data_IF_455087896685
#
_entry.id   IF_455087896685
#
_cell.length_a   1.000
_cell.length_b   1.000
_cell.length_c   1.000
_cell.angle_alpha   90.00
_cell.angle_beta   90.00
_cell.angle_gamma   90.00
#
_symmetry.space_group_name_H-M   'P 1'
#
loop_
_entity.id
_entity.type
_entity.pdbx_description
1 polymer ?
#
# COMPACT_ATOMS: atom_id res chain seq x y z
N UNK A 1 -4.64 -62.02 -21.99
CA UNK A 1 -5.66 -61.03 -21.95
C UNK A 1 -5.40 -60.23 -23.34
N UNK A 2 -6.27 -59.87 -24.07
CA UNK A 2 -5.86 -59.01 -25.26
C UNK A 2 -5.70 -57.17 -25.26
N UNK A 3 -4.28 -56.87 -24.74
CA UNK A 3 -4.38 -55.45 -24.64
C UNK A 3 -5.14 -54.98 -25.80
N UNK A 4 -6.11 -53.48 -25.12
CA UNK A 4 -7.01 -52.73 -26.45
C UNK A 4 -6.13 -51.24 -27.17
N UNK A 5 -5.85 -52.14 -28.13
CA UNK A 5 -5.04 -51.19 -29.41
C UNK A 5 -5.93 -49.76 -28.87
N UNK A 6 -6.10 -48.48 -28.68
CA UNK A 6 -6.61 -47.48 -28.35
C UNK A 6 -7.45 -47.19 -29.65
N UNK A 7 -8.57 -47.04 -30.18
CA UNK A 7 -9.15 -46.80 -30.91
C UNK A 7 -9.86 -45.32 -30.99
N UNK A 8 -9.10 -44.74 -30.60
CA UNK A 8 -9.51 -42.96 -30.48
C UNK A 8 -9.09 -42.58 -31.95
N UNK A 9 -9.86 -42.07 -32.50
CA UNK A 9 -9.42 -41.32 -33.66
C UNK A 9 -8.80 -39.84 -32.93
N UNK A 10 -7.51 -39.24 -33.55
CA UNK A 10 -6.78 -38.46 -32.84
C UNK A 10 -8.00 -37.41 -32.50
N UNK A 11 -7.94 -36.49 -31.43
CA UNK A 11 -8.76 -35.72 -31.14
C UNK A 11 -8.44 -34.33 -32.17
N UNK A 12 -9.92 -34.02 -32.84
CA UNK A 12 -9.58 -33.17 -33.98
C UNK A 12 -9.28 -31.76 -34.12
N UNK A 13 -8.04 -31.25 -33.74
CA UNK A 13 -7.77 -29.87 -34.01
C UNK A 13 -9.17 -28.68 -34.10
N UNK A 14 -9.63 -28.57 -33.34
CA UNK A 14 -10.95 -27.20 -33.43
C UNK A 14 -10.56 -25.89 -33.73
N UNK A 15 -9.43 -25.54 -33.29
CA UNK A 15 -8.76 -24.04 -32.28
C UNK A 15 -7.26 -24.04 -33.34
N UNK A 16 -6.95 -22.34 -33.86
CA UNK A 16 -5.92 -22.32 -34.34
C UNK A 16 -5.77 -22.67 -36.22
N UNK A 17 -6.68 -23.22 -36.77
CA UNK A 17 -6.80 -23.40 -38.29
C UNK A 17 -7.03 -22.31 -39.00
N UNK A 18 -6.81 -21.85 -40.01
CA UNK A 18 -6.92 -20.68 -40.99
C UNK A 18 -7.96 -21.47 -41.83
N UNK A 19 -8.96 -20.63 -41.99
CA UNK A 19 -9.95 -21.10 -42.81
C UNK A 19 -10.43 -20.57 -44.22
N UNK A 20 -9.70 -19.12 -43.71
CA UNK A 20 -10.22 -18.20 -44.93
C UNK A 20 -8.88 -17.25 -45.51
N UNK A 21 -8.31 -16.87 -46.30
CA UNK A 21 -8.16 -15.52 -46.64
C UNK A 21 -8.89 -14.78 -47.55
N UNK A 22 -9.09 -13.25 -47.65
CA UNK A 22 -9.34 -12.33 -48.51
C UNK A 22 -8.26 -11.34 -48.38
N UNK A 23 -8.28 -10.76 -49.55
CA UNK A 23 -6.78 -9.87 -50.20
C UNK A 23 -7.84 -9.01 -51.23
N UNK A 24 -7.53 -7.28 -50.29
CA UNK A 24 -8.07 -6.46 -51.48
C UNK A 24 -6.82 -5.47 -51.59
N UNK A 25 -6.95 -4.80 -52.90
CA UNK A 25 -5.43 -4.02 -53.24
C UNK A 25 -3.92 -4.85 -52.83
N UNK A 26 -3.64 -5.98 -52.40
CA UNK A 26 -2.64 -6.58 -52.51
C UNK A 26 -1.78 -7.38 -53.05
N UNK A 27 -0.07 -6.74 -53.37
CA UNK A 27 0.46 -6.79 -54.70
C UNK A 27 0.07 -6.92 -55.94
N UNK A 28 -0.60 -8.16 -56.38
CA UNK A 28 -1.05 -8.23 -58.05
C UNK A 28 -2.47 -8.22 -57.80
N UNK A 29 -2.93 -8.34 -56.15
CA UNK A 29 -4.62 -8.82 -56.56
C UNK A 29 -5.02 -7.76 -55.97
N UNK A 30 -5.92 -7.58 -56.78
CA UNK A 30 -7.23 -6.23 -56.43
C UNK A 30 -8.03 -6.59 -55.62
N UNK A 31 -8.38 -7.80 -55.87
CA UNK A 31 -9.83 -8.65 -54.98
C UNK A 31 -9.52 -10.56 -54.75
N UNK A 32 -9.01 -10.96 -53.67
CA UNK A 32 -8.58 -12.56 -53.78
C UNK A 32 -9.42 -13.45 -52.55
N UNK A 33 -10.12 -14.44 -53.04
CA UNK A 33 -10.90 -14.56 -51.76
C UNK A 33 -10.67 -16.09 -51.85
N UNK A 34 -9.96 -17.13 -50.83
CA UNK A 34 -9.62 -18.03 -50.87
C UNK A 34 -10.58 -18.56 -49.64
N UNK A 35 -11.19 -19.68 -49.80
CA UNK A 35 -11.36 -21.01 -48.34
C UNK A 35 -10.39 -22.01 -48.48
N UNK A 36 -10.22 -22.31 -47.01
CA UNK A 36 -9.32 -23.13 -46.63
C UNK A 36 -9.74 -24.39 -46.08
N UNK A 37 -9.21 -25.60 -46.65
CA UNK A 37 -9.50 -26.72 -46.22
C UNK A 37 -8.57 -27.16 -44.74
N UNK A 38 -8.86 -27.57 -44.01
CA UNK A 38 -8.42 -28.01 -42.50
C UNK A 38 -7.27 -28.77 -42.23
N UNK A 39 -6.18 -29.35 -43.32
CA UNK A 39 -5.43 -29.99 -43.74
C UNK A 39 -4.56 -29.51 -44.54
N UNK A 40 -4.42 -30.11 -45.65
CA UNK A 40 -3.58 -29.55 -46.67
C UNK A 40 -4.46 -28.80 -47.91
N UNK A 41 -3.66 -28.18 -48.29
CA UNK A 41 -4.51 -26.78 -49.72
C UNK A 41 -3.17 -26.93 -50.52
N UNK A 42 -3.97 -26.99 -51.87
CA UNK A 42 -2.67 -26.76 -53.01
C UNK A 42 -3.34 -25.41 -53.84
N UNK A 43 -2.50 -24.47 -54.15
CA UNK A 43 -2.73 -23.65 -54.49
C UNK A 43 -1.87 -23.67 -56.20
N UNK A 44 -2.43 -24.27 -57.24
CA UNK A 44 -1.74 -24.07 -58.38
C UNK A 44 -2.10 -22.72 -59.25
N UNK A 45 -0.88 -22.74 -60.13
CA UNK A 45 -1.10 -21.57 -60.96
C UNK A 45 0.03 -21.08 -61.99
N UNK A 46 -0.39 -20.28 -62.71
CA UNK A 46 0.98 -19.79 -64.07
C UNK A 46 1.81 -19.18 -62.96
N UNK A 47 3.41 -18.98 -63.71
CA UNK A 47 3.94 -18.11 -63.17
C UNK A 47 4.05 -16.81 -63.20
N UNK A 48 4.18 -15.99 -61.58
CA UNK A 48 3.85 -14.37 -62.13
C UNK A 48 2.45 -14.57 -60.65
N UNK A 49 1.47 -15.39 -61.15
CA UNK A 49 -0.26 -15.22 -61.28
C UNK A 49 -0.13 -15.29 -59.45
N UNK A 50 1.06 -14.54 -58.31
CA UNK A 50 0.89 -14.38 -56.90
C UNK A 50 0.49 -14.89 -56.26
N UNK A 51 1.14 -16.60 -56.53
CA UNK A 51 0.82 -17.80 -55.38
C UNK A 51 1.49 -16.85 -54.57
N UNK A 52 2.64 -16.92 -54.27
CA UNK A 52 3.40 -16.24 -52.84
C UNK A 52 3.18 -15.37 -52.72
N UNK A 53 2.61 -14.21 -52.56
CA UNK A 53 1.93 -13.22 -52.25
C UNK A 53 0.75 -13.43 -50.96
N UNK A 54 0.03 -14.71 -51.39
CA UNK A 54 -0.65 -15.14 -50.31
C UNK A 54 0.24 -15.85 -49.12
N UNK A 55 1.03 -16.46 -49.19
CA UNK A 55 2.00 -16.98 -47.88
C UNK A 55 2.41 -14.97 -47.64
N UNK A 56 3.05 -14.16 -48.12
CA UNK A 56 3.39 -12.85 -47.87
C UNK A 56 2.38 -12.43 -47.17
N UNK A 57 0.80 -12.56 -47.33
CA UNK A 57 -0.20 -12.01 -46.60
C UNK A 57 -0.40 -12.40 -45.30
N UNK A 58 0.20 -13.48 -45.36
CA UNK A 58 -0.21 -14.52 -44.34
C UNK A 58 0.85 -14.20 -42.79
N UNK A 59 2.45 -14.11 -43.49
CA UNK A 59 3.09 -13.42 -42.75
C UNK A 59 2.69 -11.89 -42.40
N UNK A 60 2.22 -11.42 -42.73
CA UNK A 60 1.47 -9.57 -42.93
C UNK A 60 0.58 -9.65 -41.56
N UNK A 61 -0.27 -10.58 -42.06
CA UNK A 61 -1.28 -10.69 -41.19
C UNK A 61 -1.12 -11.41 -39.66
N UNK A 62 -0.10 -12.22 -39.80
CA UNK A 62 0.41 -12.64 -38.57
C UNK A 62 1.53 -11.72 -37.63
N UNK A 63 1.35 -10.69 -38.23
CA UNK A 63 2.38 -9.61 -37.62
C UNK A 63 4.08 -9.46 -37.89
N UNK A 64 4.24 -10.38 -39.10
CA UNK A 64 5.68 -10.02 -39.47
C UNK A 64 5.85 -8.61 -40.12
N UNK A 65 7.06 -8.08 -39.77
CA UNK A 65 7.54 -7.32 -40.57
C UNK A 65 8.05 -7.01 -41.75
N UNK A 66 8.18 -6.28 -42.78
CA UNK A 66 7.62 -6.37 -44.11
C UNK A 66 9.41 -7.04 -45.27
N UNK A 67 10.57 -6.63 -43.90
CA UNK A 67 11.63 -7.31 -44.14
C UNK A 67 12.10 -8.86 -44.46
N UNK A 68 11.08 -9.12 -43.35
CA UNK A 68 10.94 -10.54 -42.36
C UNK A 68 10.58 -11.42 -43.87
N UNK A 69 9.86 -10.79 -44.55
CA UNK A 69 9.38 -11.45 -46.13
C UNK A 69 9.91 -11.87 -46.96
N UNK A 70 11.19 -10.71 -46.93
CA UNK A 70 12.05 -10.94 -48.55
C UNK A 70 11.09 -10.07 -49.04
N UNK A 71 9.92 -9.59 -48.99
CA UNK A 71 9.34 -9.48 -50.37
C UNK A 71 9.37 -7.44 -50.76
N UNK A 72 9.51 -7.14 -49.49
CA UNK A 72 9.52 -5.68 -48.86
C UNK A 72 10.07 -4.87 -48.01
N UNK A 73 10.35 -4.41 -48.03
CA UNK A 73 10.96 -3.15 -46.85
C UNK A 73 10.31 -2.43 -45.86
N UNK A 74 9.22 -2.43 -46.50
CA UNK A 74 8.43 -1.29 -45.65
C UNK A 74 6.72 -1.94 -46.14
N UNK A 75 5.70 -1.54 -45.09
CA UNK A 75 4.40 -2.46 -45.08
C UNK A 75 3.76 -1.68 -46.13
N UNK A 76 3.70 -0.54 -46.56
CA UNK A 76 3.10 0.23 -48.05
C UNK A 76 3.82 -0.14 -48.99
N UNK A 77 5.13 -0.86 -49.19
CA UNK A 77 5.50 -1.62 -50.62
C UNK A 77 4.47 -2.81 -50.79
N UNK A 78 3.48 -3.20 -49.98
CA UNK A 78 2.83 -3.87 -50.15
C UNK A 78 1.51 -3.74 -50.84
N UNK A 79 1.33 -2.51 -51.25
CA UNK A 79 -0.03 -1.80 -51.69
C UNK A 79 -0.07 -1.78 -53.15
N UNK A 80 -0.71 -2.93 -53.40
CA UNK A 80 -1.36 -2.60 -55.01
C UNK A 80 -0.63 -0.94 -56.10
N UNK A 81 0.54 -1.33 -56.87
CA UNK A 81 0.49 -0.11 -57.47
C UNK A 81 -0.48 0.83 -57.87
N UNK A 82 -1.00 2.10 -57.89
CA UNK A 82 -2.53 2.46 -58.18
C UNK A 82 -3.33 2.37 -57.35
N UNK A 83 -3.23 2.27 -56.05
CA UNK A 83 -3.86 1.63 -54.97
C UNK A 83 -2.95 2.82 -53.86
N UNK A 84 -4.66 3.21 -52.45
CA UNK A 84 -4.28 3.96 -51.98
C UNK A 84 -4.29 3.35 -50.60
N UNK A 85 -4.28 2.31 -50.30
CA UNK A 85 -4.88 1.09 -49.28
C UNK A 85 -4.47 -0.52 -49.88
N UNK A 86 -4.53 -1.25 -48.70
CA UNK A 86 -4.35 -2.82 -48.95
C UNK A 86 -5.21 -3.19 -47.95
N UNK A 87 -5.84 -3.95 -47.77
CA UNK A 87 -6.37 -5.22 -46.75
C UNK A 87 -5.91 -6.37 -47.13
N UNK A 88 -5.88 -7.15 -45.60
CA UNK A 88 -5.34 -8.71 -45.46
C UNK A 88 -6.15 -8.99 -44.52
N UNK A 89 -7.10 -10.06 -45.13
CA UNK A 89 -8.00 -10.65 -44.13
C UNK A 89 -8.15 -12.15 -43.63
N UNK A 90 -8.39 -12.56 -42.89
CA UNK A 90 -7.65 -13.83 -42.21
C UNK A 90 -8.27 -14.41 -41.01
N UNK A 91 -8.87 -15.54 -41.50
CA UNK A 91 -10.08 -16.45 -40.91
C UNK A 91 -9.79 -17.52 -39.96
N UNK A 92 -9.88 -17.64 -38.96
CA UNK A 92 -9.35 -19.04 -38.65
C UNK A 92 -10.10 -19.41 -37.03
N UNK A 93 -10.17 -20.62 -37.02
CA UNK A 93 -11.24 -21.36 -36.53
C UNK A 93 -11.07 -21.20 -34.67
N UNK A 94 -11.58 -20.73 -34.02
CA UNK A 94 -11.50 -20.77 -32.50
C UNK A 94 -12.45 -21.76 -31.72
N UNK A 95 -12.54 -23.11 -31.92
CA UNK A 95 -13.35 -23.99 -31.23
C UNK A 95 -13.06 -24.86 -30.32
N UNK A 96 -13.29 -25.82 -29.45
CA UNK A 96 -12.84 -26.88 -28.32
C UNK A 96 -12.04 -26.03 -27.15
N UNK A 97 -11.45 -27.34 -26.36
CA UNK A 97 -10.61 -26.73 -25.31
C UNK A 97 -9.54 -25.48 -25.42
N UNK A 98 -8.86 -26.01 -26.34
CA UNK A 98 -7.55 -25.17 -27.01
C UNK A 98 -8.14 -23.38 -27.47
N UNK A 99 -9.16 -23.12 -27.29
CA UNK A 99 -9.48 -21.91 -27.84
C UNK A 99 -9.48 -20.73 -27.13
N UNK A 100 -9.12 -19.95 -28.16
CA UNK A 100 -8.30 -18.48 -27.57
C UNK A 100 -9.77 -17.41 -27.04
N UNK A 101 -9.54 -17.01 -25.77
CA UNK A 101 -10.35 -16.30 -25.25
C UNK A 101 -12.10 -16.38 -26.10
N UNK A 102 -12.01 -18.05 -25.92
CA UNK A 102 -13.61 -18.55 -26.44
C UNK A 102 -14.79 -17.54 -26.08
N UNK A 103 -15.17 -17.20 -24.67
CA UNK A 103 -16.32 -15.75 -24.17
C UNK A 103 -15.79 -14.49 -25.18
N UNK A 104 -15.16 -14.33 -25.56
CA UNK A 104 -14.85 -12.71 -26.64
C UNK A 104 -14.72 -13.01 -28.07
N UNK A 105 -14.33 -14.02 -28.58
CA UNK A 105 -14.20 -14.37 -30.01
C UNK A 105 -15.43 -15.15 -30.84
N UNK A 106 -15.74 -16.27 -29.61
CA UNK A 106 -16.18 -17.23 -30.17
C UNK A 106 -16.09 -18.07 -31.02
N UNK A 107 -16.15 -19.12 -31.99
CA UNK A 107 -15.82 -20.36 -32.46
C UNK A 107 -15.23 -19.87 -33.83
N UNK A 108 -14.59 -18.05 -34.08
CA UNK A 108 -14.16 -18.21 -35.45
C UNK A 108 -13.74 -16.51 -34.74
N UNK A 109 -11.74 -16.42 -35.21
CA UNK A 109 -11.32 -15.03 -35.20
C UNK A 109 -11.28 -15.05 -36.38
N UNK A 110 -11.08 -13.29 -36.65
CA UNK A 110 -11.01 -12.50 -38.03
C UNK A 110 -9.55 -11.66 -37.40
N UNK A 111 -8.88 -11.55 -38.12
CA UNK A 111 -7.67 -10.90 -38.18
C UNK A 111 -7.79 -9.92 -39.12
N UNK A 112 -7.88 -8.78 -39.35
CA UNK A 112 -7.54 -7.76 -40.14
C UNK A 112 -6.87 -6.81 -40.06
N UNK A 113 -5.70 -6.99 -41.04
CA UNK A 113 -4.63 -5.93 -41.25
C UNK A 113 -4.85 -4.97 -42.48
N UNK A 114 -5.10 -3.91 -42.39
CA UNK A 114 -5.49 -2.35 -43.40
C UNK A 114 -3.94 -1.43 -43.33
N UNK A 115 -3.50 -1.43 -44.31
CA UNK A 115 -1.99 -0.73 -44.85
C UNK A 115 -2.41 0.37 -45.12
N UNK A 116 -2.00 1.56 -45.53
CA UNK A 116 -1.93 2.69 -46.29
C UNK A 116 -0.85 3.29 -46.68
N UNK A 117 -0.40 3.96 -46.92
CA UNK A 117 0.81 5.16 -47.59
C UNK A 117 1.36 5.77 -46.25
N UNK A 118 0.89 5.94 -45.70
CA UNK A 118 0.76 6.30 -44.09
C UNK A 118 1.22 5.89 -42.70
N UNK A 119 0.06 4.56 -42.91
CA UNK A 119 0.02 3.97 -41.20
C UNK A 119 -0.01 2.66 -41.92
N UNK A 120 -0.16 1.47 -40.57
CA UNK A 120 -1.06 0.31 -41.34
C UNK A 120 -1.62 -0.11 -39.39
N UNK A 121 -2.90 -0.79 -39.39
CA UNK A 121 -3.37 -1.04 -38.08
C UNK A 121 -4.21 -2.59 -38.32
N UNK A 122 -4.67 -2.54 -37.27
CA UNK A 122 -4.47 -4.39 -37.25
C UNK A 122 -5.87 -4.44 -35.91
N UNK A 123 -6.94 -4.87 -36.58
CA UNK A 123 -8.46 -5.12 -35.42
C UNK A 123 -8.26 -6.93 -35.69
N UNK A 124 -8.71 -7.09 -34.54
CA UNK A 124 -9.25 -8.37 -34.26
C UNK A 124 -10.76 -8.70 -34.11
N UNK A 125 -11.63 -9.28 -34.96
CA UNK A 125 -13.03 -9.24 -34.39
C UNK A 125 -13.36 -10.91 -34.33
N UNK A 126 -14.37 -10.44 -33.23
CA UNK A 126 -15.46 -11.96 -33.10
C UNK A 126 -16.21 -12.72 -34.63
N UNK A 127 -16.45 -14.26 -33.83
CA UNK A 127 -17.31 -14.74 -34.91
C UNK A 127 -18.27 -13.78 -36.05
N UNK A 128 -18.95 -13.12 -35.27
CA UNK A 128 -19.90 -11.64 -35.74
C UNK A 128 -19.42 -10.86 -36.32
N UNK A 129 -18.10 -10.33 -36.47
CA UNK A 129 -17.62 -9.48 -37.08
C UNK A 129 -17.34 -8.11 -36.16
N UNK A 130 -17.62 -8.36 -34.76
CA UNK A 130 -17.31 -7.02 -33.96
C UNK A 130 -16.15 -7.10 -33.19
N UNK A 131 -15.29 -6.00 -33.23
CA UNK A 131 -14.25 -5.37 -33.44
C UNK A 131 -14.18 -6.14 -31.72
N UNK A 132 -13.02 -7.23 -31.06
CA UNK A 132 -12.68 -7.20 -29.84
C UNK A 132 -11.68 -6.10 -29.55
N UNK A 133 -10.52 -6.10 -30.38
CA UNK A 133 -9.09 -5.41 -30.37
C UNK A 133 -8.60 -4.61 -31.31
N UNK A 134 -7.58 -4.01 -30.92
CA UNK A 134 -6.76 -3.52 -31.65
C UNK A 134 -5.25 -2.83 -31.51
N UNK A 135 -4.69 -3.60 -30.41
CA UNK A 135 -3.54 -3.74 -30.05
C UNK A 135 -2.57 -4.85 -30.62
N UNK A 136 -1.51 -4.30 -30.61
CA UNK A 136 -0.57 -5.33 -31.04
C UNK A 136 -0.35 -6.51 -29.96
N UNK A 137 -0.34 -6.38 -28.62
CA UNK A 137 0.06 -7.34 -27.82
C UNK A 137 -1.03 -8.23 -27.97
N UNK A 138 -2.11 -7.72 -27.88
CA UNK A 138 -3.44 -8.84 -28.28
C UNK A 138 -3.11 -9.99 -29.59
N UNK A 139 -2.40 -9.03 -30.67
CA UNK A 139 -2.53 -10.25 -31.58
C UNK A 139 -1.26 -11.44 -30.97
N UNK A 140 -0.02 -11.00 -30.66
CA UNK A 140 0.90 -11.36 -29.90
C UNK A 140 0.69 -12.32 -29.43
N UNK A 141 -0.56 -12.28 -28.06
CA UNK A 141 -1.35 -13.08 -27.18
C UNK A 141 -1.50 -14.19 -28.11
N UNK A 142 -2.60 -14.23 -29.10
CA UNK A 142 -2.87 -15.04 -29.85
C UNK A 142 -2.15 -15.72 -30.59
N UNK A 143 -1.28 -14.67 -31.78
CA UNK A 143 -0.31 -15.92 -31.96
C UNK A 143 0.61 -16.96 -31.34
N UNK A 144 0.93 -16.14 -29.49
CA UNK A 144 1.91 -17.43 -29.30
C UNK A 144 1.24 -18.89 -28.40
N UNK A 145 -0.21 -18.02 -28.08
CA UNK A 145 -1.36 -19.20 -27.94
C UNK A 145 -1.66 -20.13 -28.71
N UNK A 146 -1.45 -20.06 -30.20
CA UNK A 146 -1.95 -21.04 -31.11
C UNK A 146 -0.41 -21.40 -31.57
N UNK A 147 0.81 -20.90 -31.34
CA UNK A 147 2.13 -21.42 -31.32
C UNK A 147 2.70 -21.19 -32.71
N UNK A 148 1.84 -19.93 -33.24
CA UNK A 148 1.98 -19.47 -34.85
C UNK A 148 4.21 -18.65 -35.19
N UNK A 149 4.82 -19.45 -35.30
CA UNK A 149 5.98 -18.86 -35.61
C UNK A 149 6.20 -18.67 -37.00
N UNK A 150 5.29 -17.26 -37.67
CA UNK A 150 6.13 -16.75 -39.15
C UNK A 150 7.60 -16.52 -39.73
N UNK A 151 8.38 -16.47 -38.85
CA UNK A 151 9.73 -16.01 -38.71
C UNK A 151 10.46 -17.56 -38.77
N UNK A 152 9.94 -18.47 -38.14
CA UNK A 152 10.99 -19.89 -38.55
C UNK A 152 10.67 -20.26 -39.65
N UNK A 153 11.88 -20.45 -40.67
CA UNK A 153 12.05 -20.89 -41.65
C UNK A 153 11.23 -22.36 -42.25
N UNK A 154 11.42 -23.21 -41.09
CA UNK A 154 11.22 -24.86 -41.26
C UNK A 154 9.06 -24.55 -41.51
N UNK A 155 8.43 -23.04 -40.63
CA UNK A 155 6.88 -23.18 -40.91
C UNK A 155 6.68 -22.29 -42.48
N UNK A 156 7.57 -21.41 -42.65
CA UNK A 156 7.51 -20.12 -43.68
C UNK A 156 8.90 -20.47 -44.58
N UNK A 157 8.75 -21.84 -45.42
CA UNK A 157 9.72 -21.77 -46.29
C UNK A 157 9.65 -20.87 -47.66
N UNK A 158 9.90 -19.91 -47.99
CA UNK A 158 9.71 -18.99 -48.86
C UNK A 158 11.03 -19.89 -49.98
N UNK A 159 10.62 -19.43 -51.34
CA UNK A 159 11.29 -19.93 -52.58
C UNK A 159 13.11 -19.05 -52.43
N UNK A 160 12.75 -18.44 -51.64
CA UNK A 160 14.42 -17.13 -51.62
C UNK A 160 15.15 -18.00 -50.40
N UNK A 161 14.27 -18.19 -49.00
CA UNK A 161 14.62 -19.33 -48.05
C UNK A 161 15.33 -20.24 -48.37
N UNK A 162 14.53 -21.35 -49.60
CA UNK A 162 14.85 -22.18 -50.15
C UNK A 162 16.01 -22.66 -50.23
N UNK A 163 16.54 -21.77 -51.27
CA UNK A 163 17.63 -21.52 -52.17
C UNK A 163 18.69 -21.18 -51.63
N UNK A 164 18.57 -20.30 -50.23
CA UNK A 164 19.64 -19.88 -49.63
C UNK A 164 20.29 -20.46 -48.79
N UNK A 165 19.39 -21.75 -48.47
CA UNK A 165 19.46 -22.55 -47.76
C UNK A 165 20.56 -24.12 -48.06
N UNK A 166 19.53 -24.16 -49.60
CA UNK A 166 20.73 -24.92 -50.79
C UNK A 166 21.68 -24.76 -50.96
N UNK A 167 22.37 -23.46 -51.35
CA UNK A 167 23.50 -23.19 -51.91
C UNK A 167 24.53 -22.43 -50.66
N UNK A 168 23.89 -22.23 -49.07
CA UNK A 168 24.88 -21.88 -48.44
C UNK A 168 26.10 -22.45 -48.16
N UNK A 169 27.18 -22.83 -48.73
CA UNK A 169 28.08 -23.55 -48.47
C UNK A 169 28.80 -23.89 -47.26
N UNK A 170 28.29 -22.85 -46.42
CA UNK A 170 29.20 -22.21 -45.01
C UNK A 170 28.66 -23.22 -44.15
N UNK A 171 29.43 -24.43 -43.12
CA UNK A 171 28.54 -25.27 -42.14
C UNK A 171 27.97 -23.89 -41.00
N UNK A 172 28.79 -22.76 -41.06
CA UNK A 172 28.13 -21.59 -39.91
C UNK A 172 26.40 -21.09 -40.35
N UNK A 173 26.47 -21.36 -41.26
CA UNK A 173 24.81 -20.56 -41.70
C UNK A 173 23.65 -21.70 -41.97
N UNK A 174 24.28 -22.92 -42.03
CA UNK A 174 23.65 -24.50 -41.61
C UNK A 174 23.85 -24.49 -40.29
N UNK A 175 24.08 -23.83 -39.82
CA UNK A 175 23.94 -24.16 -37.97
C UNK A 175 23.13 -22.54 -37.68
N UNK A 176 23.32 -21.49 -37.78
CA UNK A 176 22.10 -21.01 -37.34
C UNK A 176 20.92 -20.65 -38.03
N UNK A 177 20.96 -21.28 -38.68
CA UNK A 177 19.63 -21.82 -39.85
C UNK A 177 18.76 -23.02 -39.30
N UNK A 178 19.53 -24.06 -38.57
CA UNK A 178 18.85 -24.96 -37.43
C UNK A 178 19.12 -24.25 -35.95
N UNK A 179 19.74 -23.36 -35.91
CA UNK A 179 19.61 -22.72 -34.36
C UNK A 179 18.19 -22.26 -34.21
N UNK A 180 18.01 -21.50 -35.40
CA UNK A 180 16.79 -20.58 -35.38
C UNK A 180 15.57 -21.51 -35.70
N UNK A 181 15.72 -22.69 -36.69
CA UNK A 181 14.46 -23.42 -36.78
C UNK A 181 13.86 -24.44 -35.78
N UNK A 182 14.93 -24.63 -34.95
CA UNK A 182 14.82 -25.47 -33.39
C UNK A 182 14.46 -24.23 -32.53
N UNK A 183 14.10 -23.26 -32.59
CA UNK A 183 13.59 -21.84 -31.95
C UNK A 183 15.08 -22.25 -30.61
N UNK A 184 16.05 -22.56 -30.42
CA UNK A 184 17.50 -22.39 -29.48
C UNK A 184 17.86 -21.11 -29.88
N UNK A 185 17.63 -20.57 -30.70
CA UNK A 185 17.47 -19.05 -31.01
C UNK A 185 16.75 -18.18 -29.79
N UNK A 186 15.76 -18.42 -29.90
CA UNK A 186 15.04 -17.73 -28.92
C UNK A 186 15.15 -17.86 -27.46
N UNK A 187 15.47 -19.21 -26.99
CA UNK A 187 15.83 -19.56 -25.84
C UNK A 187 16.90 -18.93 -24.88
N UNK A 188 18.47 -18.87 -26.28
CA UNK A 188 19.30 -18.27 -25.57
C UNK A 188 19.39 -16.77 -25.87
N UNK A 189 18.42 -15.97 -27.07
CA UNK A 189 17.98 -14.54 -26.59
C UNK A 189 17.31 -13.70 -24.93
N UNK A 190 16.58 -15.26 -24.72
CA UNK A 190 15.24 -15.07 -23.58
C UNK A 190 16.49 -15.25 -22.19
N UNK A 191 17.44 -16.75 -22.28
CA UNK A 191 18.47 -16.40 -21.32
C UNK A 191 19.25 -14.97 -21.19
N UNK A 192 19.71 -14.68 -21.87
CA UNK A 192 20.65 -13.24 -21.72
C UNK A 192 19.86 -12.20 -21.60
N UNK A 193 18.96 -12.31 -22.42
CA UNK A 193 17.77 -11.16 -21.48
C UNK A 193 17.48 -11.40 -19.85
N UNK A 194 17.03 -12.79 -19.31
CA UNK A 194 16.98 -12.67 -17.85
C UNK A 194 18.48 -12.56 -17.01
N UNK A 195 19.83 -12.87 -17.66
CA UNK A 195 20.63 -12.80 -16.82
C UNK A 195 20.74 -11.07 -16.79
N UNK A 196 20.56 -10.45 -17.64
CA UNK A 196 20.45 -8.81 -17.70
C UNK A 196 19.51 -8.34 -16.81
N UNK A 197 18.00 -9.09 -16.63
CA UNK A 197 17.45 -8.05 -16.05
C UNK A 197 17.56 -8.98 -14.11
N UNK A 198 18.34 -10.04 -14.17
CA UNK A 198 19.02 -10.64 -12.64
C UNK A 198 20.05 -9.45 -12.12
N UNK A 199 20.79 -8.67 -13.00
CA UNK A 199 22.23 -8.45 -12.99
C UNK A 199 21.61 -7.10 -11.88
N UNK A 200 20.55 -6.30 -13.13
CA UNK A 200 20.45 -5.15 -12.78
C UNK A 200 19.10 -4.70 -11.53
N UNK A 201 18.55 -5.89 -11.08
CA UNK A 201 17.72 -6.54 -10.24
C UNK A 201 18.79 -6.24 -8.54
N UNK A 202 20.08 -7.04 -8.87
CA UNK A 202 21.10 -7.70 -7.74
C UNK A 202 21.68 -5.94 -7.65
N UNK A 203 22.10 -5.11 -8.98
CA UNK A 203 22.40 -3.85 -8.44
C UNK A 203 21.04 -3.00 -7.67
N UNK A 204 20.31 -3.23 -8.27
CA UNK A 204 19.18 -2.25 -7.50
C UNK A 204 18.81 -2.49 -6.14
N UNK A 205 19.06 -3.88 -5.27
CA UNK A 205 19.26 -4.14 -3.86
C UNK A 205 20.41 -4.00 -3.54
N UNK A 206 21.44 -4.54 -3.54
CA UNK A 206 22.65 -3.59 -3.05
C UNK A 206 22.95 -2.17 -2.85
N UNK A 207 21.71 -1.08 -3.85
CA UNK A 207 21.83 0.47 -3.62
C UNK A 207 20.85 0.26 -2.15
N UNK A 208 19.60 -0.25 -2.18
CA UNK A 208 18.80 -0.44 -1.30
C UNK A 208 19.27 -0.59 -0.22
N UNK A 209 20.29 -1.83 -0.10
CA UNK A 209 20.51 -1.81 1.10
C UNK A 209 21.75 -0.86 1.94
N UNK A 210 22.43 -0.59 0.86
CA UNK A 210 23.16 0.76 1.30
C UNK A 210 22.41 1.98 1.98
N UNK A 211 21.51 2.24 1.42
CA UNK A 211 20.76 3.10 2.24
C UNK A 211 20.36 3.44 3.13
N UNK A 212 19.58 2.22 3.09
CA UNK A 212 18.79 1.59 4.68
C UNK A 212 19.59 1.64 5.88
N UNK A 213 21.01 1.39 5.51
CA UNK A 213 22.10 1.27 6.67
C UNK A 213 22.61 2.69 8.04
N UNK A 214 22.50 3.45 6.89
CA UNK A 214 21.89 4.72 7.76
C UNK A 214 20.70 5.09 8.58
N UNK A 215 19.75 4.69 7.91
CA UNK A 215 18.60 5.10 8.68
C UNK A 215 18.62 4.25 10.08
N UNK A 216 18.51 2.61 9.89
CA UNK A 216 18.99 1.89 11.08
C UNK A 216 19.88 2.30 12.07
N UNK A 217 21.22 3.37 11.48
CA UNK A 217 21.79 4.04 12.60
C UNK A 217 21.20 5.25 13.93
N UNK A 218 20.41 5.83 12.64
CA UNK A 218 19.92 6.90 12.91
C UNK A 218 18.49 6.47 14.08
N UNK A 219 17.90 5.22 13.46
CA UNK A 219 16.61 4.86 14.91
C UNK A 219 17.57 4.49 16.02
N UNK A 220 18.58 3.49 15.96
CA UNK A 220 19.45 3.39 17.10
C UNK A 220 20.05 4.47 17.81
N UNK A 221 20.53 5.48 17.44
CA UNK A 221 20.64 6.41 18.01
C UNK A 221 19.39 7.20 18.66
N UNK A 222 18.78 7.77 18.20
CA UNK A 222 17.12 7.76 18.69
C UNK A 222 16.67 7.13 19.71
N UNK A 223 16.36 6.06 19.73
CA UNK A 223 16.42 5.06 20.86
C UNK A 223 16.69 4.88 21.75
N UNK A 224 18.58 5.59 21.70
CA UNK A 224 19.86 5.47 22.75
C UNK A 224 19.14 6.79 23.54
N UNK A 225 19.17 7.76 22.91
CA UNK A 225 18.39 9.11 23.05
C UNK A 225 17.52 9.09 24.20
N UNK A 226 16.30 8.44 23.26
CA UNK A 226 14.49 8.16 24.32
C UNK A 226 15.12 7.87 25.64
N UNK A 227 15.79 6.33 25.34
CA UNK A 227 15.92 5.99 27.13
C UNK A 227 16.21 6.71 27.64
N UNK A 228 17.65 7.38 27.45
CA UNK A 228 18.55 8.38 28.28
C UNK A 228 17.08 9.62 28.78
N UNK A 229 16.55 9.79 27.95
CA UNK A 229 15.05 10.77 28.28
C UNK A 229 14.00 10.49 29.61
N UNK A 230 14.28 8.94 29.50
CA UNK A 230 13.26 8.22 30.33
C UNK A 230 13.52 8.25 31.72
N UNK A 231 14.74 7.91 31.66
CA UNK A 231 15.81 7.76 32.89
C UNK A 231 16.45 9.28 33.48
N UNK A 232 16.06 10.43 33.05
CA UNK A 232 16.16 11.59 33.64
C UNK A 232 15.23 12.14 34.49
N UNK A 233 13.38 12.02 33.74
CA UNK A 233 12.21 11.82 33.50
C UNK A 233 11.89 11.25 35.20
N UNK A 234 12.16 9.85 35.38
CA UNK A 234 12.25 9.49 36.69
C UNK A 234 13.09 9.77 37.70
N UNK A 235 14.39 10.58 36.92
CA UNK A 235 15.24 11.06 38.17
C UNK A 235 14.36 12.24 38.81
N UNK A 236 13.76 13.08 37.59
CA UNK A 236 12.95 14.44 37.60
C UNK A 236 11.71 13.97 38.44
N UNK A 237 10.77 12.79 38.97
CA UNK A 237 10.10 12.55 40.03
C UNK A 237 10.47 12.65 40.90
N UNK A 238 11.35 11.20 41.32
CA UNK A 238 11.88 11.55 42.49
C UNK A 238 12.42 12.50 43.18
N UNK A 239 13.29 13.62 42.53
CA UNK A 239 13.49 15.24 42.95
C UNK A 239 12.01 15.52 43.64
N UNK A 240 10.85 15.32 42.85
CA UNK A 240 10.02 15.79 43.24
C UNK A 240 8.98 15.67 44.33
N UNK A 241 9.54 14.02 44.28
CA UNK A 241 8.99 13.32 45.32
C UNK A 241 9.58 14.21 46.59
N UNK A 242 10.84 13.63 46.55
CA UNK A 242 11.99 14.02 47.40
C UNK A 242 11.56 15.71 48.12
N UNK A 243 11.14 16.39 47.44
CA UNK A 243 10.53 18.20 47.60
C UNK A 243 9.50 18.16 48.81
N UNK A 244 9.19 17.39 48.17
CA UNK A 244 7.01 16.98 49.38
C UNK A 244 7.64 16.29 50.20
N UNK A 245 8.51 15.49 50.23
CA UNK A 245 9.10 14.98 51.37
C UNK A 245 9.47 16.11 52.67
N UNK A 246 10.80 16.42 51.85
CA UNK A 246 11.23 17.57 52.32
C UNK A 246 10.15 18.80 53.37
N UNK A 247 9.14 19.33 52.57
CA UNK A 247 8.42 20.09 52.65
C UNK A 247 7.37 19.60 54.11
N UNK A 248 6.89 18.62 54.41
CA UNK A 248 6.57 17.36 54.92
C UNK A 248 7.11 17.50 56.04
N UNK A 249 8.53 17.08 56.31
CA UNK A 249 9.85 17.23 57.23
C UNK A 249 9.47 19.05 58.32
N UNK A 250 9.28 19.72 57.46
CA UNK A 250 9.29 20.80 57.41
C UNK A 250 7.88 21.30 59.05
N UNK A 251 6.87 20.40 58.01
CA UNK A 251 5.51 20.69 58.78
C UNK A 251 5.59 20.13 60.42
N UNK A 252 6.22 18.97 60.00
CA UNK A 252 6.60 17.78 61.20
C UNK A 252 7.59 18.30 62.42
N UNK A 253 8.69 19.51 62.04
CA UNK A 253 9.52 20.13 62.92
C UNK A 253 8.61 21.00 63.51
N UNK A 254 8.00 22.18 63.10
CA UNK A 254 7.21 23.25 63.18
C UNK A 254 5.81 23.17 64.24
N UNK A 255 5.19 21.65 64.11
CA UNK A 255 4.27 20.93 64.56
C UNK A 255 4.53 20.79 66.00
N UNK A 256 5.87 19.85 66.12
CA UNK A 256 6.32 19.42 67.32
C UNK A 256 6.85 20.40 68.18
N UNK A 257 7.11 21.58 67.73
CA UNK A 257 7.19 22.65 68.20
C UNK A 257 6.47 23.27 68.63
N UNK A 258 5.11 23.18 67.84
CA UNK A 258 3.92 24.00 68.27
C UNK A 258 3.15 22.98 69.87
N UNK A 259 3.52 21.01 69.23
CA UNK A 259 3.10 20.95 70.80
C UNK A 259 3.96 20.99 71.96
N UNK A 260 5.02 20.76 72.14
CA UNK A 260 5.91 21.03 72.85
C UNK A 260 5.32 22.84 73.54
N UNK A 261 5.21 23.58 72.76
CA UNK A 261 4.64 25.63 73.57
C UNK A 261 3.48 25.24 73.92
N UNK A 262 2.87 24.24 72.86
CA UNK A 262 1.05 24.01 74.04
C UNK A 262 0.78 23.42 75.04
N UNK A 263 2.09 22.62 75.43
CA UNK A 263 2.58 21.97 76.46
C UNK A 263 2.54 22.99 77.34
N UNK A 264 3.46 23.74 77.02
CA UNK A 264 4.07 24.73 78.09
C UNK A 264 3.07 25.73 78.44
N UNK A 265 2.15 26.07 77.92
CA UNK A 265 1.44 26.79 77.71
C UNK A 265 0.17 26.35 78.82
N UNK A 266 0.10 24.71 78.78
CA UNK A 266 -1.18 24.37 79.78
C UNK A 266 -0.40 23.77 80.63
N UNK A 267 0.78 23.86 80.77
CA UNK A 267 1.30 24.01 82.57
C UNK A 267 1.66 25.25 83.24
N UNK A 268 1.73 26.12 82.34
CA UNK A 268 1.41 27.66 83.04
C UNK A 268 0.48 28.14 83.30
N UNK A 269 -1.02 27.52 82.24
CA UNK A 269 -2.43 27.34 82.61
C UNK A 269 -2.42 26.86 83.95
N UNK A 270 -1.66 25.97 84.20
CA UNK A 270 -2.09 25.00 85.67
C UNK A 270 -1.31 26.09 86.56
N UNK A 271 -0.53 26.50 86.54
CA UNK A 271 0.04 27.29 87.38
C UNK A 271 -0.84 28.44 87.91
N UNK A 272 -1.36 29.03 87.15
CA UNK A 272 -2.29 29.86 87.23
C UNK A 272 -3.28 29.82 88.35
N UNK A 273 -3.86 28.55 88.69
CA UNK A 273 -4.68 28.23 89.89
C UNK A 273 -4.04 28.32 91.29
N UNK A 274 -2.75 27.76 90.90
CA UNK A 274 -2.03 27.64 92.28
C UNK A 274 -1.16 29.56 92.45
N UNK A 275 -0.86 30.02 91.46
CA UNK A 275 -0.81 31.37 91.55
C UNK A 275 -2.17 32.40 92.69
N UNK A 276 -3.31 32.18 92.00
CA UNK A 276 -4.48 32.83 92.52
C UNK A 276 -4.48 32.44 93.41
N UNK A 277 -4.62 31.44 93.98
CA UNK A 277 -4.79 30.37 95.54
C UNK A 277 -3.83 31.75 95.96
N UNK A 278 -2.69 31.77 96.06
CA UNK A 278 -1.72 32.48 96.84
C UNK A 278 -1.73 33.83 96.42
N UNK A 279 -2.58 34.27 95.70
CA UNK A 279 -3.04 36.10 95.90
C UNK A 279 -3.80 35.79 96.75
N UNK A 280 -5.37 35.04 96.56
CA UNK A 280 -6.56 35.14 97.50
C UNK A 280 -5.95 34.90 98.90
N UNK A 281 -5.16 34.22 99.40
CA UNK A 281 -3.86 34.11 100.32
C UNK A 281 -3.70 35.42 101.45
N UNK A 282 -3.06 35.91 100.25
CA UNK A 282 -2.98 37.35 101.02
C UNK A 282 -3.62 38.41 100.93
N UNK A 283 -5.17 38.38 100.00
CA UNK A 283 -5.71 39.29 100.10
C UNK A 283 -6.72 38.60 101.50
N UNK A 284 -6.70 37.45 101.88
CA UNK A 284 -7.65 37.07 103.17
C UNK A 284 -6.89 37.52 104.31
N UNK A 285 -5.34 37.23 104.07
CA UNK A 285 -4.62 38.04 105.14
C UNK A 285 -4.71 39.64 105.18
N UNK A 286 -4.89 40.25 104.27
CA UNK A 286 -5.10 41.61 104.30
C UNK A 286 -6.63 42.15 104.99
N UNK A 287 -7.41 41.50 104.42
CA UNK A 287 -8.92 41.46 105.35
C UNK A 287 -9.57 41.33 106.62
N UNK A 288 -8.51 40.36 106.88
CA UNK A 288 -8.66 40.42 108.28
C UNK A 288 -8.18 41.12 109.24
N UNK A 289 -7.28 42.08 108.94
CA UNK A 289 -6.44 43.19 109.73
C UNK A 289 -7.51 44.66 109.44
N UNK A 290 -8.53 44.78 108.49
CA UNK A 290 -9.30 45.69 108.60
C UNK A 290 -10.94 45.81 108.60
N UNK A 291 -11.46 44.72 109.23
CA UNK A 291 -12.77 44.32 109.43
C UNK A 291 -13.26 44.53 110.08
N UNK A 292 -12.77 44.34 111.56
CA UNK A 292 -13.23 44.31 112.49
C UNK A 292 -13.72 45.66 114.10
N UNK A 293 -13.51 46.75 112.98
CA UNK A 293 -14.02 48.20 114.35
C UNK A 293 -15.08 49.12 113.32
N UNK A 294 -15.21 49.39 112.19
CA UNK A 294 -15.67 50.28 111.82
C UNK A 294 -17.37 50.29 111.92
N UNK A 295 -17.65 49.01 112.56
CA UNK A 295 -18.84 48.64 112.95
C UNK A 295 -20.07 49.39 114.00
N UNK A 296 -18.97 50.52 115.11
CA UNK A 296 -19.56 50.69 115.96
C UNK A 296 -19.41 52.25 115.60
N UNK A 297 -19.49 52.90 114.80
CA UNK A 297 -19.70 54.57 114.56
C UNK A 297 -20.84 54.71 113.93
N UNK A 298 -21.67 53.73 113.16
CA UNK A 298 -22.64 54.13 112.42
C UNK A 298 -24.46 53.54 113.13
N UNK A 299 -24.40 53.91 114.28
CA UNK A 299 -25.72 52.67 114.66
C UNK A 299 -26.31 54.38 115.53
N UNK A 300 -25.69 55.78 115.31
CA UNK A 300 -26.51 56.27 116.37
C UNK A 300 -26.33 57.59 116.25
N UNK A 301 -26.61 57.86 114.72
CA UNK A 301 -26.33 59.69 114.08
C UNK A 301 -27.80 59.39 112.90
N UNK A 302 -28.38 58.99 112.78
CA UNK A 302 -29.32 58.80 111.58
C UNK A 302 -31.14 58.71 112.56
N UNK A 303 -31.73 59.38 112.96
CA UNK A 303 -33.43 59.79 112.74
C UNK A 303 -33.86 60.73 113.93
N UNK A 304 -34.03 61.49 113.95
CA UNK A 304 -34.98 62.60 114.75
C UNK A 304 -35.65 63.29 113.52
N UNK A 305 -35.55 63.27 112.47
CA UNK A 305 -36.25 63.50 111.31
C UNK A 305 -36.14 62.28 110.15
N UNK A 306 -37.39 62.00 109.76
CA UNK A 306 -38.87 62.38 109.36
C UNK A 306 -39.37 63.55 108.33
N UNK A 307 -38.59 63.51 106.56
CA UNK A 307 -39.21 63.84 105.99
C UNK A 307 -39.09 63.12 104.92
N UNK A 308 -40.10 62.56 103.96
CA UNK A 308 -40.19 62.45 102.57
C UNK A 308 -39.23 61.70 101.39
N UNK A 309 -40.22 60.62 100.92
CA UNK A 309 -40.39 60.21 99.57
C UNK A 309 -38.74 59.49 99.08
N UNK A 310 -38.94 58.17 98.73
CA UNK A 310 -39.63 57.09 97.71
C UNK A 310 -39.78 58.14 96.52
N UNK A 311 -39.18 57.50 95.09
CA UNK A 311 -39.52 56.26 94.69
C UNK A 311 -38.90 55.87 93.38
N UNK A 312 -38.58 54.73 92.32
CA UNK A 312 -38.85 53.69 91.92
C UNK A 312 -37.88 53.23 91.23
N UNK A 313 -38.12 51.38 91.41
CA UNK A 313 -38.46 50.76 90.35
C UNK A 313 -38.19 50.89 88.91
N UNK A 314 -37.11 49.58 88.63
CA UNK A 314 -37.26 48.61 88.08
C UNK A 314 -38.22 48.52 86.90
N UNK A 315 -37.58 47.93 85.87
CA UNK A 315 -37.51 46.33 84.72
C UNK A 315 -36.34 46.12 83.95
N UNK A 316 -36.09 44.86 84.10
CA UNK A 316 -36.51 43.41 83.91
C UNK A 316 -36.65 43.66 82.34
N UNK A 317 -36.02 42.58 81.08
CA UNK A 317 -36.65 41.57 80.17
C UNK A 317 -35.27 42.21 78.98
N UNK A 318 -35.18 40.85 78.60
CA UNK A 318 -35.17 39.46 78.82
C UNK A 318 -34.19 38.58 77.37
N UNK A 319 -33.10 37.63 78.12
CA UNK A 319 -33.49 36.43 76.67
C UNK A 319 -33.23 35.68 75.63
N UNK A 320 -32.69 34.13 75.03
CA UNK A 320 -32.53 33.85 74.38
C UNK A 320 -31.85 34.18 73.34
N UNK A 321 -30.66 33.05 73.14
CA UNK A 321 -30.46 31.50 72.62
C UNK A 321 -30.23 31.78 70.75
N UNK A 322 -30.17 30.70 70.22
CA UNK A 322 -28.92 29.37 70.31
C UNK A 322 -28.45 28.61 69.17
N UNK A 323 -26.88 28.14 69.41
CA UNK A 323 -26.71 27.62 68.10
C UNK A 323 -26.44 27.90 66.66
N UNK A 324 -24.75 27.58 66.22
CA UNK A 324 -24.62 26.87 65.68
C UNK A 324 -22.85 27.03 65.76
#
# INVERSE_FOLDING_TARGET
MADRVPTGRPKRLQAGIISKIRLENFMCHSNLEIDFGDWVNFITGQNGSGKSAILTALCVAFGSRARGTQRANTLKDFIKTGCSHALVHVEMKNRGEDAFKAEAYGDLIMIERRISESASSIVLKNYQGKKVAAKREELQELIVHFNIDVENPCVIMSQDKSREFLHSGNSKDKFKFFFKATLLQQVEDLLIGIQSQLKNANELVAELEKSINPIVKELDELQGKIRSMEHIEEISNQVDLLKKKLAWAWVYSVDKQLQDKSKRIEELKGRIPTCQSRIDQHLVSALVFHGESYVKSWNAFAGTIFTSFYSSMYANGDFFVTLM
#
